data_IF_374537588430
#
_entry.id   IF_374537588430
#
_cell.length_a   1.000
_cell.length_b   1.000
_cell.length_c   1.000
_cell.angle_alpha   90.00
_cell.angle_beta   90.00
_cell.angle_gamma   90.00
#
_symmetry.space_group_name_H-M   'P 1'
#
loop_
_entity.id
_entity.type
_entity.pdbx_description
1 polymer ?
#
# COMPACT_ATOMS: atom_id res chain seq x y z
N UNK A 1 -7.30 3.09 20.11
CA UNK A 1 -5.75 3.17 19.67
C UNK A 1 -6.13 2.95 18.24
N UNK A 2 -5.80 4.18 17.21
CA UNK A 2 -5.97 3.62 16.03
C UNK A 2 -4.98 2.40 15.22
N UNK A 3 -5.18 1.64 14.83
CA UNK A 3 -4.26 1.04 14.02
C UNK A 3 -3.65 1.41 12.90
N UNK A 4 -2.17 1.08 12.43
CA UNK A 4 -1.85 1.48 11.08
C UNK A 4 -2.57 1.58 10.08
N UNK A 5 -3.71 0.25 9.75
CA UNK A 5 -4.31 0.35 9.04
C UNK A 5 -5.76 1.35 8.80
N UNK A 6 -6.52 1.69 10.19
CA UNK A 6 -7.18 2.90 10.34
C UNK A 6 -6.81 4.31 9.65
N UNK A 7 -5.56 4.37 10.11
CA UNK A 7 -4.89 5.51 9.80
C UNK A 7 -4.60 5.39 7.69
N UNK A 8 -4.43 4.12 7.55
CA UNK A 8 -3.79 3.58 6.09
C UNK A 8 -5.10 4.71 5.26
N UNK A 9 -6.32 3.67 5.42
CA UNK A 9 -7.74 3.39 5.21
C UNK A 9 -8.45 4.60 5.30
N UNK A 10 -7.93 6.02 6.40
CA UNK A 10 -8.67 7.26 6.13
C UNK A 10 -7.87 8.32 4.89
N UNK A 11 -6.83 8.32 3.95
CA UNK A 11 -6.49 8.66 3.48
C UNK A 11 -7.31 8.57 2.03
N UNK A 12 -7.48 9.78 1.82
CA UNK A 12 -8.38 9.98 0.52
C UNK A 12 -7.57 9.50 -0.88
N UNK A 13 -8.14 8.72 -2.11
CA UNK A 13 -8.03 8.24 -2.94
C UNK A 13 -7.69 9.16 -4.37
N UNK A 14 -6.78 9.99 -4.03
CA UNK A 14 -6.38 10.73 -5.24
C UNK A 14 -6.32 9.85 -6.30
N UNK A 15 -6.41 9.41 -7.03
CA UNK A 15 -6.81 8.31 -8.09
C UNK A 15 -8.08 8.51 -8.66
N UNK A 16 -8.38 8.35 -10.17
CA UNK A 16 -9.40 8.27 -10.60
C UNK A 16 -10.18 7.63 -10.21
N UNK A 17 -11.24 7.42 -9.80
CA UNK A 17 -12.53 6.43 -9.56
C UNK A 17 -12.85 5.68 -10.07
N UNK A 18 -12.86 5.64 -11.80
CA UNK A 18 -12.88 4.51 -12.71
C UNK A 18 -11.63 3.58 -13.08
N UNK A 19 -10.82 4.37 -12.59
CA UNK A 19 -9.29 3.61 -12.97
C UNK A 19 -8.81 3.08 -11.64
N UNK A 20 -9.68 2.65 -10.69
CA UNK A 20 -9.11 1.75 -9.56
C UNK A 20 -9.54 0.38 -9.52
N UNK A 21 -9.19 -0.38 -9.99
CA UNK A 21 -9.37 -1.76 -9.29
C UNK A 21 -8.93 -2.26 -7.89
N UNK A 22 -7.86 -2.04 -7.94
CA UNK A 22 -7.21 -2.18 -6.21
C UNK A 22 -8.18 -0.74 -5.42
N UNK A 23 -8.15 -0.84 -3.78
CA UNK A 23 -8.42 -0.43 -3.29
C UNK A 23 -7.14 0.63 -2.95
N UNK A 24 -7.29 1.93 -2.53
CA UNK A 24 -5.56 2.69 -2.08
C UNK A 24 -5.52 2.08 -0.50
N UNK A 25 -6.11 1.87 0.06
CA UNK A 25 -6.07 1.00 1.65
C UNK A 25 -5.45 -0.40 1.81
N UNK A 26 -5.35 -0.95 0.53
CA UNK A 26 -4.48 -2.42 -0.18
C UNK A 26 -3.75 -2.48 -0.24
N UNK A 27 -3.02 -1.39 -1.09
CA UNK A 27 -1.80 -0.99 -1.70
C UNK A 27 -0.89 -0.12 -0.55
N UNK A 28 -1.31 0.71 -0.20
CA UNK A 28 -0.26 1.48 1.19
C UNK A 28 0.36 0.47 2.33
N UNK A 29 -0.71 -0.20 2.42
CA UNK A 29 0.39 -1.36 3.65
C UNK A 29 1.18 -2.39 3.09
N UNK A 30 1.17 -2.62 1.97
CA UNK A 30 1.81 -3.47 1.13
C UNK A 30 3.30 -2.83 0.75
N UNK A 31 3.13 -1.53 0.22
CA UNK A 31 4.64 -0.81 0.06
C UNK A 31 5.16 -0.43 1.48
N UNK A 32 4.40 -0.08 2.50
CA UNK A 32 4.92 0.13 4.03
C UNK A 32 6.01 -1.24 4.12
N UNK A 33 4.99 -2.18 4.11
CA UNK A 33 5.55 -3.77 4.54
C UNK A 33 7.27 -3.97 3.85
N UNK A 34 6.78 -3.50 2.48
CA UNK A 34 8.32 -3.61 1.99
C UNK A 34 9.15 -2.54 2.39
N UNK A 35 9.16 -1.31 2.29
CA UNK A 35 10.03 -0.10 2.93
C UNK A 35 10.43 -0.62 4.24
N UNK A 36 9.74 -1.32 4.78
CA UNK A 36 10.13 -2.02 6.85
C UNK A 36 10.97 -2.78 6.36
N UNK A 37 11.06 -4.13 5.12
CA UNK A 37 12.10 -4.84 4.53
C UNK A 37 12.85 -4.54 4.38
N UNK A 38 13.52 -3.52 3.77
CA UNK A 38 14.49 -3.19 2.95
C UNK A 38 14.54 -3.26 1.54
N UNK A 39 13.04 -3.71 0.70
CA UNK A 39 13.01 -3.24 -0.41
C UNK A 39 12.80 -2.19 -1.50
N UNK A 40 13.05 -1.83 -2.42
CA UNK A 40 13.34 -0.56 -3.01
C UNK A 40 12.79 -0.39 -3.85
N UNK A 41 12.37 -1.43 -4.33
CA UNK A 41 11.48 -1.28 -5.94
C UNK A 41 10.09 -1.82 -5.67
N UNK A 42 9.17 -1.72 -6.96
CA UNK A 42 8.09 -2.30 -7.09
C UNK A 42 7.98 -3.40 -7.54
N UNK A 43 8.72 -4.29 -7.51
CA UNK A 43 9.04 -5.62 -7.72
C UNK A 43 9.24 -6.53 -6.33
N UNK A 44 10.37 -5.71 -5.37
CA UNK A 44 10.10 -6.02 -3.76
C UNK A 44 8.35 -6.16 -3.56
N UNK A 45 7.40 -5.13 -4.00
CA UNK A 45 6.78 -4.63 -3.29
C UNK A 45 5.72 -6.19 -3.81
N UNK A 46 5.62 -6.56 -5.37
CA UNK A 46 4.79 -7.30 -5.67
C UNK A 46 5.70 -8.96 -4.83
N UNK A 47 6.53 -8.93 -4.80
CA UNK A 47 7.40 -10.09 -4.15
C UNK A 47 6.85 -10.64 -2.74
N UNK A 48 6.91 -9.06 -1.70
CA UNK A 48 6.44 -9.31 -0.36
C UNK A 48 5.35 -9.04 -0.42
N UNK A 49 4.40 -8.31 -1.26
CA UNK A 49 2.89 -8.91 -0.93
C UNK A 49 2.39 -10.15 -1.17
N UNK A 50 2.95 -11.02 -2.22
CA UNK A 50 3.18 -12.68 -2.45
C UNK A 50 3.57 -13.10 -1.28
N UNK A 51 5.11 -13.08 -0.60
CA UNK A 51 5.33 -14.17 0.14
C UNK A 51 4.54 -13.73 1.55
N UNK A 52 4.08 -12.35 2.09
CA UNK A 52 2.80 -12.21 3.23
C UNK A 52 1.58 -11.93 2.91
N UNK A 53 1.01 -12.92 1.68
CA UNK A 53 -0.54 -12.83 1.67
C UNK A 53 -1.10 -13.24 2.59
N UNK A 54 -1.17 -14.02 3.53
CA UNK A 54 -1.71 -14.43 4.22
C UNK A 54 -1.88 -13.58 5.41
N UNK A 55 -0.60 -13.14 5.82
CA UNK A 55 -0.55 -11.98 7.11
C UNK A 55 -1.53 -10.80 6.69
N UNK A 56 -1.46 -10.29 5.13
CA UNK A 56 -2.20 -8.95 4.35
C UNK A 56 -3.55 -9.85 4.35
N UNK A 57 -4.03 -11.19 4.04
CA UNK A 57 -5.56 -11.24 4.23
C UNK A 57 -6.06 -11.20 5.57
N UNK A 58 -5.19 -11.26 6.87
CA UNK A 58 -5.75 -11.81 7.72
C UNK A 58 -5.82 -10.22 8.33
N UNK A 59 -5.29 -9.20 8.05
CA UNK A 59 -4.94 -7.56 8.48
C UNK A 59 -6.21 -7.08 7.46
N UNK A 60 -6.02 -7.34 6.55
CA UNK A 60 -6.56 -6.44 4.92
C UNK A 60 -6.40 -7.69 4.13
N UNK A 61 -7.74 -8.02 4.00
CA UNK A 61 -8.44 -8.80 2.48
C UNK A 61 -8.10 -8.29 1.64
N UNK A 62 -7.29 -8.30 0.53
CA UNK A 62 -7.08 -7.23 -0.39
C UNK A 62 -8.52 -8.18 -1.84
N UNK A 63 -9.16 -7.50 -2.06
CA UNK A 63 -10.48 -7.61 -2.44
C UNK A 63 -10.12 -8.16 -4.36
N UNK A 64 -9.10 -7.98 -4.76
CA UNK A 64 -8.52 -8.10 -6.00
C UNK A 64 -7.51 -8.51 -5.92
N UNK A 65 -6.56 -9.08 -4.53
CA UNK A 65 -5.50 -10.05 -4.66
C UNK A 65 -4.24 -8.69 -4.29
N UNK A 66 -2.68 -9.15 -4.58
CA UNK A 66 -1.57 -8.30 -4.85
C UNK A 66 -1.80 -7.28 -6.32
N UNK A 67 -1.69 -6.27 -6.07
CA UNK A 67 -1.49 -5.82 -7.44
C UNK A 67 -0.30 -5.80 -7.99
N UNK A 68 0.16 -5.50 -9.27
CA UNK A 68 1.40 -5.34 -10.18
C UNK A 68 2.26 -4.06 -9.84
N UNK A 69 3.41 -4.39 -10.21
CA UNK A 69 4.50 -3.26 -10.16
C UNK A 69 4.32 -2.39 -10.86
N UNK A 70 3.44 -2.54 -11.98
CA UNK A 70 3.11 -1.13 -12.83
C UNK A 70 1.60 -0.17 -11.91
N UNK A 71 1.03 -0.98 -11.16
CA UNK A 71 -0.07 -0.38 -10.32
C UNK A 71 0.35 -0.09 -9.00
N UNK A 72 1.37 -0.21 -8.28
CA UNK A 72 2.53 -0.10 -7.55
C UNK A 72 3.33 1.49 -7.85
N UNK A 73 3.85 1.21 -8.61
CA UNK A 73 4.50 2.49 -9.62
C UNK A 73 3.44 3.58 -9.74
N UNK A 74 2.42 3.33 -10.41
CA UNK A 74 1.62 4.62 -10.66
C UNK A 74 0.86 4.99 -9.35
N UNK A 75 0.58 4.36 -8.39
CA UNK A 75 -0.07 4.53 -6.89
C UNK A 75 1.16 5.39 -6.37
N UNK A 76 2.56 5.01 -6.15
CA UNK A 76 3.86 5.69 -5.30
C UNK A 76 4.23 7.05 -6.22
N UNK A 77 4.39 6.34 -7.55
CA UNK A 77 4.54 8.10 -7.91
C UNK A 77 3.74 9.23 -8.08
N UNK A 78 1.90 8.71 -7.87
CA UNK A 78 1.17 9.92 -7.44
C UNK A 78 0.62 10.32 -6.22
N UNK A 79 1.45 9.63 -5.12
CA UNK A 79 1.42 9.68 -3.65
C UNK A 79 2.66 11.33 -3.17
N UNK A 80 1.51 12.33 -2.79
CA UNK A 80 2.66 13.15 -2.18
C UNK A 80 3.60 12.93 -1.29
N UNK A 81 5.16 13.45 -1.18
CA UNK A 81 5.56 13.27 -0.46
C UNK A 81 5.72 13.54 0.87
N UNK A 82 4.99 14.58 0.68
CA UNK A 82 4.44 14.54 3.02
C UNK A 82 3.48 14.00 3.06
N UNK A 83 2.79 13.48 2.66
CA UNK A 83 1.80 11.97 2.50
C UNK A 83 2.82 11.15 3.56
N UNK A 84 3.77 10.53 2.68
CA UNK A 84 4.94 9.77 3.06
C UNK A 84 5.48 10.15 4.22
N UNK A 85 5.80 10.85 4.48
CA UNK A 85 6.63 11.53 5.55
C UNK A 85 5.66 11.57 6.83
N UNK A 86 4.43 12.03 6.56
CA UNK A 86 3.37 11.68 7.47
C UNK A 86 2.99 10.16 7.85
N UNK A 87 2.89 9.34 6.92
CA UNK A 87 3.12 8.11 7.44
C UNK A 87 4.01 7.70 8.34
N UNK A 88 5.52 7.85 8.41
CA UNK A 88 6.63 7.29 8.82
C UNK A 88 6.53 8.01 9.84
N UNK A 89 6.30 9.36 10.02
CA UNK A 89 6.22 10.05 11.43
C UNK A 89 5.63 9.95 12.35
N UNK A 90 4.17 9.09 12.03
CA UNK A 90 3.16 8.67 12.91
C UNK A 90 3.50 7.29 13.24
N UNK A 91 4.39 6.81 13.47
CA UNK A 91 4.86 5.35 13.67
C UNK A 91 5.74 5.14 14.92
#
# INVERSE_FOLDING_TARGET
>A
MDSIYSYLSSIEDFRLEKKCFHKLSDILPTGLLTCLSHGEDHEDMVLSGNTRERFLKEMIPPANGIPSHDTFNRVFSGLEPDLLRQIVAGI
#
